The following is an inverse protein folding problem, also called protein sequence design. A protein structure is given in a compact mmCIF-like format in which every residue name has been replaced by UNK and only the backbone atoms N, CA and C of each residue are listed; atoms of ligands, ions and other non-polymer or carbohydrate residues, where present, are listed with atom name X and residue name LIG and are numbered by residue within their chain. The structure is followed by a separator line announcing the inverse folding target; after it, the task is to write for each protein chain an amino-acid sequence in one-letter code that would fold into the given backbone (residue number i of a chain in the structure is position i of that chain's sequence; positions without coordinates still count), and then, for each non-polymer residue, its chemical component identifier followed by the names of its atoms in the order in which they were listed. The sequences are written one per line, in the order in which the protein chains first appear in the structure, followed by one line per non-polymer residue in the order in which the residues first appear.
data_IF_694733675124
#
_entry.id   IF_694733675124
#
_cell.length_a   1.000
_cell.length_b   1.000
_cell.length_c   1.000
_cell.angle_alpha   90.00
_cell.angle_beta   90.00
_cell.angle_gamma   90.00
#
_symmetry.space_group_name_H-M   'P 1'
#
loop_
_entity.id
_entity.type
_entity.pdbx_description
1 polymer ?
#
# COMPACT_ATOMS: atom_id res chain seq x y z
N UNK A 1 20.10 5.78 7.16
CA UNK A 1 18.57 5.69 6.62
C UNK A 1 18.70 4.37 6.04
N UNK A 2 17.72 3.44 6.97
CA UNK A 2 17.80 2.18 6.70
C UNK A 2 17.27 1.65 5.26
N UNK A 3 15.79 2.81 5.28
CA UNK A 3 14.94 2.02 3.78
C UNK A 3 15.91 2.34 2.40
N UNK A 4 16.69 3.04 2.51
CA UNK A 4 17.57 3.60 1.48
C UNK A 4 18.58 2.18 1.20
N UNK A 5 18.94 1.32 2.16
CA UNK A 5 19.24 -0.02 1.66
C UNK A 5 18.70 -0.23 1.70
N UNK A 6 17.55 -0.86 1.89
CA UNK A 6 16.34 -2.15 1.86
C UNK A 6 16.62 -2.60 0.29
N UNK A 7 16.46 -4.06 0.01
CA UNK A 7 16.50 -3.89 -1.17
C UNK A 7 15.90 -5.27 -1.08
N UNK A 8 14.87 -5.54 -2.18
CA UNK A 8 14.72 -7.23 -2.46
C UNK A 8 14.84 -7.78 -4.08
N UNK A 9 15.52 -8.38 -4.29
CA UNK A 9 15.44 -8.99 -5.73
C UNK A 9 16.03 -7.84 -6.78
N UNK A 10 17.01 -7.29 -6.40
CA UNK A 10 17.40 -5.87 -6.70
C UNK A 10 17.26 -4.62 -6.82
N UNK A 11 15.66 -4.81 -6.50
CA UNK A 11 15.06 -4.07 -6.52
C UNK A 11 14.96 -3.19 -4.54
N UNK A 12 14.30 -1.77 -4.92
CA UNK A 12 15.16 -1.14 -4.15
C UNK A 12 13.86 0.23 -3.47
N UNK A 13 13.78 0.48 -3.11
CA UNK A 13 12.09 1.78 -2.37
C UNK A 13 11.87 2.74 -3.41
N UNK A 14 12.69 3.36 -4.35
CA UNK A 14 12.85 4.19 -5.26
C UNK A 14 12.27 3.62 -6.65
N UNK A 15 12.15 2.12 -6.78
CA UNK A 15 11.62 1.15 -7.59
C UNK A 15 10.44 1.19 -7.39
N UNK A 16 9.86 0.81 -5.98
CA UNK A 16 8.63 0.68 -5.46
C UNK A 16 8.09 1.61 -5.14
N UNK A 17 8.05 3.01 -5.05
CA UNK A 17 7.72 4.26 -4.92
C UNK A 17 7.28 4.82 -6.97
N UNK A 18 8.05 4.30 -7.24
CA UNK A 18 7.65 4.12 -8.96
C UNK A 18 6.45 3.15 -9.33
N UNK A 19 6.50 2.31 -8.92
CA UNK A 19 5.36 1.31 -9.06
C UNK A 19 3.94 1.77 -8.31
N UNK A 20 4.20 2.15 -7.53
CA UNK A 20 2.93 2.87 -6.64
C UNK A 20 2.74 3.72 -7.52
N UNK A 21 3.63 4.70 -8.30
CA UNK A 21 2.58 5.99 -8.84
C UNK A 21 2.23 5.99 -10.40
N UNK A 22 2.71 4.68 -10.95
CA UNK A 22 2.30 4.13 -12.29
C UNK A 22 0.79 3.15 -12.01
N UNK A 23 0.24 2.77 -10.93
CA UNK A 23 -0.37 2.30 -11.00
C UNK A 23 -1.96 2.90 -10.68
N UNK A 24 -1.35 4.76 -10.90
CA UNK A 24 -2.63 5.80 -11.49
C UNK A 24 -2.66 6.06 -13.01
N UNK A 25 -1.60 5.15 -13.99
CA UNK A 25 -1.97 5.55 -15.34
C UNK A 25 -2.88 4.44 -15.82
N UNK A 26 -3.46 4.53 -16.77
CA UNK A 26 -3.70 3.47 -17.97
C UNK A 26 -2.35 2.55 -17.79
N UNK A 27 -2.71 1.06 -18.76
CA UNK A 27 -2.04 0.27 -18.44
C UNK A 27 -0.62 0.31 -19.71
N UNK A 28 -1.20 1.02 -20.95
CA UNK A 28 -0.58 1.16 -22.22
C UNK A 28 0.09 2.40 -21.69
N UNK A 29 0.11 3.62 -21.06
CA UNK A 29 1.08 4.15 -20.53
C UNK A 29 2.30 3.45 -19.74
N UNK A 30 1.55 2.07 -18.77
CA UNK A 30 2.93 1.85 -17.82
C UNK A 30 3.66 1.13 -18.59
N UNK A 31 3.62 1.05 -19.33
CA UNK A 31 4.31 0.29 -20.29
C UNK A 31 5.56 0.93 -20.96
N UNK A 32 5.04 2.12 -21.42
CA UNK A 32 5.65 3.18 -21.97
C UNK A 32 6.68 3.92 -20.67
N UNK A 33 6.36 4.38 -19.62
CA UNK A 33 6.92 4.77 -18.87
C UNK A 33 7.97 4.04 -17.76
N UNK A 34 7.68 2.58 -17.74
CA UNK A 34 8.73 1.81 -17.48
C UNK A 34 9.94 1.27 -18.57
N UNK A 35 9.90 1.65 -19.48
CA UNK A 35 10.78 1.74 -20.59
C UNK A 35 11.68 2.57 -20.69
N UNK A 36 10.65 4.18 -20.27
CA UNK A 36 11.51 5.57 -19.84
C UNK A 36 11.80 5.43 -18.77
N UNK A 37 11.72 5.16 -17.53
CA UNK A 37 12.50 5.13 -16.37
C UNK A 37 13.86 3.89 -16.38
N UNK A 38 13.84 3.04 -17.25
CA UNK A 38 14.39 1.86 -17.09
C UNK A 38 15.74 1.90 -18.46
N UNK A 39 15.38 2.80 -19.46
CA UNK A 39 16.19 2.49 -20.54
C UNK A 39 17.87 2.23 -20.33
N UNK A 40 18.25 2.87 -19.64
CA UNK A 40 19.42 2.60 -19.26
C UNK A 40 20.27 1.67 -18.21
N UNK A 41 19.07 0.52 -17.78
CA UNK A 41 19.61 -0.37 -17.15
C UNK A 41 19.42 -1.66 -17.52
N UNK A 42 19.87 -2.55 -16.87
CA UNK A 42 20.00 -4.15 -16.95
C UNK A 42 18.66 -4.90 -16.80
N UNK A 43 17.83 -3.82 -15.91
CA UNK A 43 16.15 -4.44 -15.71
C UNK A 43 15.57 -4.73 -16.60
N UNK A 44 14.82 -5.57 -17.35
CA UNK A 44 13.84 -5.57 -18.32
C UNK A 44 12.91 -6.09 -17.93
N UNK A 45 11.45 -5.18 -17.80
CA UNK A 45 10.25 -5.26 -17.16
C UNK A 45 9.35 -5.79 -18.78
N UNK A 46 8.52 -7.11 -17.98
CA UNK A 46 7.56 -7.37 -19.14
C UNK A 46 6.41 -7.14 -17.90
N UNK A 47 5.12 -6.34 -19.04
CA UNK A 47 3.80 -6.00 -18.22
C UNK A 47 2.72 -6.96 -18.51
N UNK A 48 1.85 -7.86 -17.47
CA UNK A 48 1.38 -8.89 -17.97
C UNK A 48 0.24 -8.51 -17.97
N UNK A 49 -0.30 -8.08 -18.97
CA UNK A 49 -1.58 -7.56 -19.56
C UNK A 49 -3.08 -8.40 -19.27
N UNK A 50 -2.83 -9.52 -19.42
CA UNK A 50 -4.50 -10.55 -18.95
C UNK A 50 -4.31 -10.40 -17.18
N UNK A 51 -2.82 -10.03 -16.63
CA UNK A 51 -3.20 -9.82 -14.45
C UNK A 51 -2.69 -7.98 -14.60
N UNK A 52 -3.37 -7.59 -15.66
CA UNK A 52 -3.41 -5.84 -15.40
C UNK A 52 -5.16 -5.59 -15.58
N UNK A 53 -5.37 -4.40 -14.51
CA UNK A 53 -6.71 -3.88 -14.94
C UNK A 53 -7.02 -2.52 -14.70
N UNK A 54 -7.43 -1.94 -15.19
CA UNK A 54 -7.80 -0.35 -15.42
C UNK A 54 -8.81 0.50 -15.51
N UNK A 55 -9.33 0.97 -14.31
CA UNK A 55 -10.61 1.82 -14.59
C UNK A 55 -10.48 3.21 -14.46
N UNK A 56 -10.83 3.79 -15.26
CA UNK A 56 -10.78 5.39 -14.79
C UNK A 56 -11.44 6.04 -13.81
N UNK A 57 -12.75 5.53 -13.34
CA UNK A 57 -13.05 5.55 -12.57
C UNK A 57 -13.82 4.55 -11.26
N UNK A 58 -13.40 4.64 -9.62
CA UNK A 58 -13.21 3.74 -9.33
C UNK A 58 -13.74 3.21 -7.94
N UNK A 59 -15.56 3.51 -8.61
CA UNK A 59 -16.85 2.89 -8.21
C UNK A 59 -16.62 1.47 -7.91
N UNK A 60 -15.99 0.75 -7.11
CA UNK A 60 -16.22 -1.13 -6.13
C UNK A 60 -15.31 -1.57 -7.19
N UNK A 61 -14.25 -0.85 -8.28
CA UNK A 61 -13.32 -1.59 -8.71
C UNK A 61 -12.12 -1.21 -8.44
N UNK A 62 -11.26 -2.32 -8.39
CA UNK A 62 -9.87 -1.91 -8.58
C UNK A 62 -9.43 -1.95 -9.49
N UNK A 63 -8.36 -0.93 -9.52
CA UNK A 63 -7.38 -0.55 -10.50
C UNK A 63 -5.47 -1.12 -10.21
N UNK A 64 -5.18 -2.03 -11.29
CA UNK A 64 -3.67 -2.69 -10.69
C UNK A 64 -3.06 -3.13 -11.95
N UNK A 65 -1.96 -3.19 -11.88
CA UNK A 65 -1.17 -4.02 -13.20
C UNK A 65 0.01 -4.67 -12.47
N UNK A 66 0.10 -5.63 -13.68
CA UNK A 66 0.97 -6.74 -12.84
C UNK A 66 2.48 -6.61 -13.67
N UNK A 67 4.03 -6.52 -13.24
CA UNK A 67 5.26 -6.47 -13.91
C UNK A 67 5.94 -7.77 -13.61
N UNK A 68 6.73 -8.55 -14.68
CA UNK A 68 7.81 -9.31 -14.33
C UNK A 68 9.27 -9.42 -14.79
N UNK A 69 9.88 -9.56 -13.94
CA UNK A 69 11.15 -9.83 -14.72
C UNK A 69 11.55 -11.28 -14.69
N UNK A 70 12.59 -12.02 -14.66
CA UNK A 70 12.95 -13.53 -14.99
C UNK A 70 12.61 -13.70 -13.42
N UNK A 71 12.65 -13.27 -12.21
CA UNK A 71 12.89 -13.82 -10.82
C UNK A 71 11.97 -13.20 -10.39
N UNK A 72 11.13 -12.14 -10.07
CA UNK A 72 10.31 -11.17 -9.93
C UNK A 72 9.31 -10.98 -10.55
N UNK A 73 7.75 -11.16 -9.47
CA UNK A 73 6.77 -10.51 -10.07
C UNK A 73 5.77 -9.27 -8.88
N UNK A 74 5.40 -8.38 -9.53
CA UNK A 74 5.09 -7.22 -9.01
C UNK A 74 3.96 -6.96 -9.35
N UNK A 75 2.84 -6.74 -8.25
CA UNK A 75 1.10 -6.63 -8.48
C UNK A 75 1.43 -4.85 -8.26
N UNK A 76 1.50 -3.91 -8.48
CA UNK A 76 0.83 -2.29 -8.12
C UNK A 76 -0.64 -1.98 -7.81
N UNK A 77 -0.83 -1.91 -6.50
CA UNK A 77 -2.36 -1.17 -6.95
C UNK A 77 -2.64 -0.20 -6.56
N UNK A 78 -3.87 0.44 -7.21
CA UNK A 78 -4.07 1.85 -7.28
C UNK A 78 -4.56 2.19 -6.32
N UNK A 79 -4.50 3.62 -5.46
CA UNK A 79 -5.60 4.27 -4.43
C UNK A 79 -6.26 5.02 -4.85
N UNK A 80 -7.47 5.64 -4.28
CA UNK A 80 -8.13 6.58 -4.96
C UNK A 80 -7.89 7.77 -5.52
N UNK A 81 -8.24 8.11 -6.87
CA UNK A 81 -7.54 9.39 -7.97
C UNK A 81 -7.85 10.42 -7.47
N UNK A 82 -9.20 10.56 -5.82
CA UNK A 82 -9.65 11.86 -5.54
C UNK A 82 -8.97 12.01 -3.83
N UNK A 83 -8.04 12.22 -3.87
CA UNK A 83 -7.53 12.24 -1.99
C UNK A 83 -8.58 12.35 -1.14
N UNK A 84 -9.46 13.61 -1.39
CA UNK A 84 -10.87 13.53 0.02
C UNK A 84 -11.49 12.53 -0.17
N UNK A 85 -12.01 11.87 -1.03
CA UNK A 85 -12.66 10.96 -1.63
C UNK A 85 -12.04 9.67 -0.68
N UNK A 86 -11.09 9.40 -0.97
CA UNK A 86 -10.36 8.31 -0.08
C UNK A 86 -10.71 8.66 1.57
N UNK A 87 -10.44 9.62 2.13
CA UNK A 87 -10.99 9.93 3.77
C UNK A 87 -11.77 9.64 3.71
N UNK A 88 -13.20 9.50 3.33
CA UNK A 88 -14.32 9.53 3.26
C UNK A 88 -14.96 8.13 2.68
N UNK A 89 -14.55 7.58 2.04
CA UNK A 89 -14.96 6.21 1.38
C UNK A 89 -13.83 5.20 2.09
N UNK A 90 -12.98 5.44 3.38
CA UNK A 90 -12.48 4.37 3.98
C UNK A 90 -13.08 3.45 4.87
N UNK A 91 -14.00 3.11 4.74
CA UNK A 91 -15.16 2.28 4.90
C UNK A 91 -14.48 1.21 5.67
N UNK A 92 -13.33 0.40 4.90
CA UNK A 92 -13.20 -0.42 5.10
C UNK A 92 -11.82 -0.52 6.97
N UNK A 93 -11.74 0.92 6.91
CA UNK A 93 -11.21 0.86 8.19
C UNK A 93 -11.30 1.96 9.25
N UNK A 94 -12.74 2.34 9.09
CA UNK A 94 -13.14 3.15 9.98
C UNK A 94 -13.69 2.91 11.16
N UNK A 95 -14.36 1.93 11.94
CA UNK A 95 -13.83 1.09 12.92
C UNK A 95 -12.44 1.13 14.45
N UNK A 96 -11.25 1.03 13.33
CA UNK A 96 -10.02 1.52 13.53
C UNK A 96 -9.47 2.63 13.70
N UNK A 97 -10.25 3.61 12.99
CA UNK A 97 -10.29 5.09 13.35
C UNK A 97 -11.28 5.65 14.19
N UNK A 98 -12.14 4.88 14.60
CA UNK A 98 -13.38 5.10 15.80
C UNK A 98 -12.06 4.71 16.96
N UNK A 99 -12.06 3.58 17.11
CA UNK A 99 -11.36 3.14 18.28
C UNK A 99 -9.94 3.93 18.28
N UNK A 100 -9.29 4.46 17.55
CA UNK A 100 -8.07 5.64 17.86
C UNK A 100 -8.76 6.49 18.37
N UNK A 101 -10.15 7.16 17.97
CA UNK A 101 -10.31 8.26 18.82
C UNK A 101 -10.81 7.94 20.12
N UNK A 102 -11.26 7.24 20.11
CA UNK A 102 -11.82 6.11 21.72
C UNK A 102 -10.45 6.40 22.33
N UNK A 103 -9.36 6.31 22.11
CA UNK A 103 -8.09 5.62 22.56
C UNK A 103 -7.47 7.46 23.04
N UNK A 104 -7.74 8.00 22.14
CA UNK A 104 -7.50 9.73 22.80
C UNK A 104 -8.02 10.07 24.08
N UNK A 105 -9.29 9.90 24.23
CA UNK A 105 -10.64 10.24 25.20
C UNK A 105 -10.49 9.48 26.48
N UNK A 106 -9.46 8.05 25.89
CA UNK A 106 -9.64 7.23 27.24
C UNK A 106 -7.76 6.44 26.88
N UNK A 107 -7.21 7.46 27.54
CA UNK A 107 -5.18 6.81 27.13
C UNK A 107 -4.90 5.84 27.91
N UNK A 108 -5.50 5.52 28.86
CA UNK A 108 -5.35 4.27 29.55
C UNK A 108 -5.41 2.83 28.79
N UNK A 109 -6.41 2.90 27.50
CA UNK A 109 -6.73 1.97 26.35
C UNK A 109 -5.51 1.66 25.29
N UNK A 110 -4.08 2.70 25.24
CA UNK A 110 -3.05 2.82 25.23
C UNK A 110 -2.10 1.74 25.57
N UNK A 111 -2.29 1.09 27.04
CA UNK A 111 -1.69 0.34 27.78
C UNK A 111 -2.37 -1.11 27.18
N UNK A 112 -3.11 -1.36 26.32
CA UNK A 112 -3.87 -2.40 25.80
C UNK A 112 -2.67 -3.05 24.74
N UNK A 113 -1.97 -4.71 25.20
CA UNK A 113 -1.41 -5.09 24.48
C UNK A 113 -2.49 -5.62 22.60
N UNK A 114 -1.89 -4.81 21.70
CA UNK A 114 -2.31 -4.86 20.33
C UNK A 114 -3.58 -6.25 20.22
N UNK A 115 -3.19 -7.09 21.22
CA UNK A 115 -4.26 -8.38 20.60
C UNK A 115 -5.50 -8.13 21.14
N UNK A 116 -5.45 -7.59 22.55
CA UNK A 116 -6.74 -7.07 23.38
C UNK A 116 -7.46 -5.74 21.90
N UNK A 117 -6.16 -5.25 21.91
CA UNK A 117 -7.60 -4.02 20.67
C UNK A 117 -7.96 -4.66 19.38
N UNK A 118 -7.41 -5.36 19.08
CA UNK A 118 -7.62 -6.08 18.08
C UNK A 118 -9.01 -6.74 18.56
N UNK A 119 -8.91 -7.73 19.60
CA UNK A 119 -10.42 -8.12 19.52
C UNK A 119 -11.46 -7.28 20.13
N UNK A 120 -11.43 -5.62 20.46
CA UNK A 120 -12.37 -5.21 20.74
C UNK A 120 -12.90 -4.44 19.19
N UNK A 121 -11.91 -4.45 18.65
CA UNK A 121 -12.21 -3.74 17.24
C UNK A 121 -12.90 -5.06 16.47
N UNK A 122 -12.58 -6.29 16.12
CA UNK A 122 -13.45 -7.13 15.98
C UNK A 122 -14.66 -7.41 16.06
N UNK A 123 -14.61 -7.23 17.77
CA UNK A 123 -16.32 -7.39 18.77
C UNK A 123 -17.24 -6.16 18.11
N UNK A 124 -16.44 -5.43 17.57
CA UNK A 124 -17.15 -3.53 17.04
C UNK A 124 -17.64 -3.93 15.90
N UNK A 125 -16.27 -4.67 14.99
CA UNK A 125 -17.18 -4.95 13.05
C UNK A 125 -18.35 -6.28 13.03
N UNK A 126 -18.30 -6.87 14.61
CA UNK A 126 -20.08 -7.78 14.53
C UNK A 126 -20.85 -6.95 14.38
N UNK A 127 -20.65 -5.91 15.36
CA UNK A 127 -22.32 -5.09 15.07
C UNK A 127 -22.44 -4.26 13.86
N UNK A 128 -21.49 -3.75 13.22
CA UNK A 128 -21.77 -3.49 12.09
C UNK A 128 -21.70 -4.12 10.83
N UNK A 129 -21.44 -5.62 11.13
CA UNK A 129 -22.10 -6.40 10.28
C UNK A 129 -23.56 -7.12 10.22
N UNK A 130 -23.95 -6.59 11.39
CA UNK A 130 -25.77 -6.82 11.46
C UNK A 130 -25.86 -5.59 11.15
N UNK A 131 -26.08 -4.72 10.45
CA UNK A 131 -25.68 -3.60 9.60
C UNK A 131 -25.66 -3.70 8.12
N UNK A 132 -26.76 -3.63 7.20
CA UNK A 132 -25.96 -4.24 5.91
C UNK A 132 -24.99 -3.81 5.02
N UNK A 133 -24.52 -2.75 5.57
CA UNK A 133 -23.15 -2.04 4.87
C UNK A 133 -21.95 -2.49 5.43
N UNK A 134 -21.79 -3.80 6.13
CA UNK A 134 -20.17 -4.68 6.38
C UNK A 134 -19.94 -5.17 4.65
N UNK A 135 -21.14 -5.74 4.36
CA UNK A 135 -20.85 -6.56 2.86
C UNK A 135 -19.69 -6.22 2.07
N UNK A 136 -20.12 -4.72 1.33
CA UNK A 136 -19.29 -3.89 0.23
C UNK A 136 -17.69 -4.00 0.65
N UNK A 137 -17.34 -3.59 2.21
CA UNK A 137 -16.13 -3.45 2.52
C UNK A 137 -15.01 -4.84 2.20
N UNK A 138 -15.54 -6.04 2.59
CA UNK A 138 -14.92 -7.65 2.29
C UNK A 138 -14.93 -7.20 0.63
N UNK A 139 -15.92 -7.00 0.42
CA UNK A 139 -15.97 -6.96 -1.75
C UNK A 139 -14.13 -6.53 -2.05
N UNK A 140 -14.07 -5.33 -2.27
CA UNK A 140 -12.54 -4.66 -2.44
C UNK A 140 -11.55 -5.24 -2.01
N UNK A 141 -11.40 -5.87 -0.35
CA UNK A 141 -10.34 -6.78 -0.39
C UNK A 141 -10.18 -7.94 -1.12
N UNK A 142 -11.69 -8.80 -0.58
CA UNK A 142 -11.80 -10.07 -1.95
C UNK A 142 -11.24 -10.15 -3.02
N UNK A 143 -11.35 -9.26 -3.70
CA UNK A 143 -11.47 -8.96 -5.25
C UNK A 143 -9.54 -8.77 -5.18
N UNK A 144 -8.89 -8.03 -4.53
CA UNK A 144 -7.54 -7.86 -4.73
C UNK A 144 -6.84 -9.29 -4.40
N UNK A 145 -7.40 -10.04 -3.49
CA UNK A 145 -7.11 -11.38 -2.93
C UNK A 145 -6.93 -12.25 -4.26
N UNK A 146 -8.24 -12.29 -4.81
CA UNK A 146 -8.70 -13.10 -5.98
C UNK A 146 -7.91 -12.71 -7.38
N UNK A 147 -7.04 -11.72 -7.10
CA UNK A 147 -5.94 -10.99 -8.17
C UNK A 147 -5.06 -11.75 -7.64
N UNK A 148 -4.52 -11.65 -6.72
CA UNK A 148 -2.85 -11.76 -5.92
C UNK A 148 -2.67 -13.90 -6.04
N UNK A 149 -3.91 -14.64 -6.07
CA UNK A 149 -3.99 -15.72 -6.18
C UNK A 149 -3.77 -15.96 -7.68
N UNK A 150 -4.53 -15.30 -8.51
CA UNK A 150 -4.26 -15.42 -9.96
C UNK A 150 -2.71 -15.83 -10.20
N UNK A 151 -1.94 -14.61 -9.70
CA UNK A 151 -0.79 -14.11 -10.11
C UNK A 151 0.13 -15.13 -9.35
N UNK A 152 -0.28 -15.65 -8.17
CA UNK A 152 0.54 -16.33 -7.23
C UNK A 152 0.61 -17.71 -7.99
N UNK A 153 -0.51 -18.48 -8.57
CA UNK A 153 -0.88 -19.55 -9.14
C UNK A 153 0.21 -19.43 -10.44
N UNK A 154 0.55 -18.95 -11.11
CA UNK A 154 1.65 -18.59 -12.27
C UNK A 154 2.99 -18.19 -11.98
N UNK A 155 3.52 -17.43 -10.72
CA UNK A 155 4.66 -16.70 -10.47
C UNK A 155 5.48 -17.42 -8.76
N UNK A 156 4.08 -17.68 -8.43
CA UNK A 156 4.58 -18.15 -6.45
C UNK A 156 5.41 -19.04 -6.11
N UNK A 157 5.76 -19.80 -6.87
CA UNK A 157 7.01 -20.70 -6.66
C UNK A 157 8.10 -20.25 -7.29
N UNK A 158 8.52 -19.54 -8.35
CA UNK A 158 9.27 -19.22 -9.00
C UNK A 158 9.87 -18.06 -9.61
N UNK A 159 8.81 -17.09 -8.96
CA UNK A 159 9.43 -15.69 -8.68
C UNK A 159 9.20 -14.82 -7.48
N UNK A 160 10.09 -13.74 -6.67
CA UNK A 160 9.70 -13.06 -5.71
C UNK A 160 8.85 -12.39 -5.94
N UNK A 161 7.43 -12.56 -5.19
CA UNK A 161 6.22 -11.97 -5.12
C UNK A 161 5.93 -10.72 -4.04
N UNK A 162 6.09 -9.47 -5.21
CA UNK A 162 6.09 -8.27 -4.18
C UNK A 162 5.06 -7.77 -4.52
N UNK A 163 4.00 -7.08 -3.49
CA UNK A 163 2.67 -6.53 -4.22
C UNK A 163 3.05 -4.89 -3.32
N UNK A 164 2.68 -3.98 -4.00
CA UNK A 164 3.18 -2.38 -3.76
C UNK A 164 2.06 -1.81 -4.02
N UNK A 165 1.64 -0.37 -3.08
CA UNK A 165 0.38 0.21 -3.33
C UNK A 165 0.55 2.08 -2.33
N UNK A 166 -0.35 2.21 -3.22
CA UNK A 166 -0.06 4.22 -2.50
C UNK A 166 -1.57 4.14 -1.81
N UNK A 167 -1.90 4.90 -0.89
CA UNK A 167 -2.90 5.56 0.13
C UNK A 167 -4.17 3.73 0.10
N UNK A 168 -4.82 4.06 -0.12
CA UNK A 168 -6.10 2.87 0.01
C UNK A 168 -5.19 1.58 -0.69
N UNK A 169 -4.57 1.49 -1.83
CA UNK A 169 -3.86 0.72 -2.70
C UNK A 169 -2.69 -0.14 -1.69
N UNK A 170 -2.14 1.08 -0.87
CA UNK A 170 -1.02 0.13 0.26
C UNK A 170 -1.41 -0.15 1.51
N UNK A 171 -2.79 -0.09 1.86
CA UNK A 171 -3.80 -0.41 2.48
C UNK A 171 -4.27 -2.09 2.06
N UNK A 172 -4.34 -2.11 1.39
CA UNK A 172 -4.80 -3.34 0.14
C UNK A 172 -3.77 -4.44 -0.24
N UNK A 173 -2.77 -3.70 -0.83
CA UNK A 173 -1.28 -4.68 -0.70
C UNK A 173 -1.37 -4.98 0.34
N UNK A 174 -1.07 -4.60 1.56
CA UNK A 174 -0.72 -4.99 2.91
C UNK A 174 -2.20 -6.56 3.06
N UNK A 175 -3.14 -5.70 3.36
CA UNK A 175 -4.55 -6.58 3.97
C UNK A 175 -4.48 -7.84 3.14
N UNK A 176 -4.45 -7.72 1.27
CA UNK A 176 -4.53 -8.83 0.82
C UNK A 176 -3.37 -9.45 0.49
N UNK A 177 -2.21 -9.09 0.36
CA UNK A 177 -0.95 -9.36 0.77
C UNK A 177 -0.49 -10.74 1.49
N UNK A 178 -0.93 -10.07 2.78
CA UNK A 178 -0.67 -11.07 4.19
C UNK A 178 -1.59 -12.35 4.48
N UNK A 179 -2.88 -11.73 3.82
CA UNK A 179 -3.70 -13.18 3.27
C UNK A 179 -3.02 -14.76 2.40
N UNK A 180 -2.06 -14.30 1.23
CA UNK A 180 -1.10 -15.46 0.71
C UNK A 180 0.11 -15.32 1.26
N UNK A 181 0.39 -16.44 2.17
CA UNK A 181 2.08 -17.08 2.73
C UNK A 181 2.85 -16.43 1.99
N UNK A 182 2.97 -16.55 0.34
CA UNK A 182 3.64 -16.45 -0.81
C UNK A 182 4.20 -15.31 -0.93
N UNK A 183 4.01 -14.31 -0.59
CA UNK A 183 3.98 -12.73 -0.58
C UNK A 183 5.84 -12.86 0.02
N UNK A 184 6.41 -12.08 -0.32
CA UNK A 184 8.02 -12.21 0.21
C UNK A 184 7.96 -10.26 0.53
N UNK A 185 7.34 -9.41 -0.65
CA UNK A 185 7.24 -8.10 0.06
C UNK A 185 6.18 -7.19 0.03
N UNK A 186 5.33 -6.39 0.87
CA UNK A 186 4.29 -5.79 1.21
C UNK A 186 4.36 -4.03 1.60
N UNK A 187 4.90 -3.46 0.45
CA UNK A 187 5.36 -2.45 0.40
C UNK A 187 3.97 -1.21 0.32
N UNK A 188 3.85 0.06 1.18
CA UNK A 188 2.69 0.42 1.50
C UNK A 188 3.42 1.84 1.30
N UNK A 189 2.60 3.27 0.13
CA UNK A 189 3.80 4.11 0.26
C UNK A 189 2.15 4.73 0.65
N UNK A 190 2.36 5.64 2.11
CA UNK A 190 1.46 6.80 2.32
C UNK A 190 0.23 5.22 2.87
N UNK A 191 0.35 4.67 2.94
CA UNK A 191 -1.27 3.66 3.30
C UNK A 191 -1.88 3.19 4.47
N UNK A 192 -2.71 3.25 5.48
CA UNK A 192 -3.21 3.21 6.47
C UNK A 192 -2.62 1.88 7.19
N UNK A 193 -2.17 1.83 8.47
CA UNK A 193 -2.26 0.63 9.17
C UNK A 193 -2.90 -0.54 9.04
N UNK A 194 -2.78 -1.65 9.09
CA UNK A 194 -3.68 -3.14 9.52
C UNK A 194 -3.31 -3.63 10.50
N UNK A 195 -2.78 -3.22 11.38
CA UNK A 195 -2.61 -3.84 13.09
C UNK A 195 -3.98 -4.27 13.74
N UNK A 196 -4.71 -3.19 13.31
CA UNK A 196 -6.33 -4.05 13.99
C UNK A 196 -7.19 -4.30 12.60
N UNK A 197 -7.31 -3.84 12.00
CA UNK A 197 -7.92 -3.96 10.52
C UNK A 197 -7.97 -5.14 10.10
N UNK A 198 -6.24 -6.29 10.23
CA UNK A 198 -6.78 -7.87 10.14
C UNK A 198 -7.10 -8.46 11.38
N UNK A 199 -7.74 -8.19 11.86
CA UNK A 199 -8.04 -9.40 12.52
C UNK A 199 -9.71 -9.36 12.34
N UNK A 200 -10.48 -8.20 11.97
CA UNK A 200 -12.06 -8.06 11.33
C UNK A 200 -12.11 -9.06 10.41
N UNK A 201 -10.75 -9.35 9.35
CA UNK A 201 -11.32 -10.07 7.81
C UNK A 201 -10.95 -11.66 8.09
N UNK A 202 -11.85 -12.62 7.27
CA UNK A 202 -11.53 -14.14 7.67
C UNK A 202 -10.67 -14.06 7.57
N UNK A 203 -10.21 -13.94 6.29
CA UNK A 203 -8.82 -14.22 5.42
C UNK A 203 -8.04 -13.65 5.95
N UNK A 204 -7.62 -13.00 7.21
CA UNK A 204 -6.35 -12.45 7.51
C UNK A 204 -6.07 -12.43 9.07
N UNK A 205 -7.52 -12.95 9.39
CA UNK A 205 -8.12 -12.81 11.27
C UNK A 205 -7.14 -14.43 12.18
N UNK A 206 -6.45 -14.95 11.24
CA UNK A 206 -5.58 -15.94 11.64
C UNK A 206 -3.85 -15.48 11.57
N UNK A 207 -4.01 -14.55 11.17
CA UNK A 207 -2.50 -14.10 10.52
C UNK A 207 -1.83 -13.42 11.93
N UNK A 208 -0.77 -13.93 12.42
CA UNK A 208 0.06 -13.33 13.82
C UNK A 208 0.58 -11.88 13.02
N UNK A 209 0.90 -11.19 14.18
CA UNK A 209 1.63 -9.81 14.18
C UNK A 209 3.04 -10.25 13.25
N UNK A 210 4.02 -11.42 13.98
CA UNK A 210 4.99 -11.84 13.59
C UNK A 210 5.34 -12.20 11.88
N UNK A 211 4.42 -12.66 11.76
CA UNK A 211 4.09 -12.67 9.98
C UNK A 211 3.87 -11.65 8.72
N UNK A 212 3.13 -10.66 10.03
CA UNK A 212 2.78 -9.48 9.18
C UNK A 212 4.30 -8.58 9.64
N UNK A 213 4.93 -8.50 10.01
CA UNK A 213 5.92 -7.38 10.62
C UNK A 213 6.73 -7.93 9.43
N UNK A 214 7.10 -8.41 9.11
CA UNK A 214 8.18 -9.68 8.93
C UNK A 214 8.17 -9.19 7.01
N UNK A 215 6.84 -9.16 6.78
CA UNK A 215 6.66 -8.90 5.33
C UNK A 215 6.29 -7.13 4.88
N UNK A 216 6.02 -6.33 6.08
CA UNK A 216 5.38 -5.30 5.66
C UNK A 216 6.53 -4.43 5.72
N UNK A 217 6.46 -3.12 4.55
CA UNK A 217 7.41 -1.92 4.78
C UNK A 217 6.60 -0.53 4.48
N UNK A 218 6.57 0.19 5.33
CA UNK A 218 5.87 1.37 5.39
C UNK A 218 6.30 2.83 5.15
N UNK A 219 6.39 3.07 3.85
CA UNK A 219 7.02 4.46 3.75
C UNK A 219 6.11 6.10 3.58
N UNK A 220 6.31 6.53 4.45
CA UNK A 220 4.97 7.92 4.71
C UNK A 220 5.76 9.33 4.86
N UNK A 221 4.79 10.47 4.93
CA UNK A 221 5.43 11.74 5.03
C UNK A 221 5.07 11.87 6.74
N UNK A 222 5.22 12.81 6.94
CA UNK A 222 5.26 12.76 8.70
C UNK A 222 3.68 13.46 9.47
N UNK A 223 3.45 14.30 8.30
CA UNK A 223 2.31 14.74 8.50
C UNK A 223 1.42 14.52 8.08
N UNK A 224 1.31 13.40 6.74
CA UNK A 224 0.27 12.65 6.12
C UNK A 224 -0.75 11.90 7.00
N UNK A 225 -2.29 12.09 6.86
CA UNK A 225 -2.83 12.14 8.01
C UNK A 225 -3.61 10.37 7.55
N UNK A 226 -3.38 9.70 6.26
CA UNK A 226 -3.27 8.61 6.18
C UNK A 226 -3.26 7.66 6.38
N UNK A 227 -1.46 7.43 6.58
CA UNK A 227 -0.95 6.43 7.67
C UNK A 227 -1.41 6.63 8.78
N UNK A 228 -1.92 7.18 9.89
CA UNK A 228 -2.38 7.65 11.18
C UNK A 228 -3.44 6.27 11.36
N UNK A 229 -4.87 5.76 10.41
CA UNK A 229 -5.37 4.96 10.32
C UNK A 229 -5.10 3.76 10.33
N UNK A 230 -5.72 3.50 12.10
CA UNK A 230 -4.69 1.81 12.19
C UNK A 230 -3.30 2.15 12.67
N UNK A 231 -3.22 0.65 13.52
CA UNK A 231 -1.62 1.18 14.16
C UNK A 231 -0.72 0.58 12.83
N UNK A 232 0.29 1.00 12.70
CA UNK A 232 1.49 0.54 11.03
C UNK A 232 1.73 -0.74 12.33
N UNK A 233 2.36 -1.30 11.19
CA UNK A 233 2.78 -2.45 11.29
C UNK A 233 4.25 -3.10 10.56
N UNK A 234 5.24 -3.72 10.72
CA UNK A 234 6.56 -3.72 9.72
C UNK A 234 7.72 -2.78 10.35
N UNK A 235 8.41 -2.33 9.15
CA UNK A 235 9.44 -1.66 9.08
C UNK A 235 8.51 -0.01 8.27
N UNK A 236 9.01 0.45 9.55
CA UNK A 236 8.47 2.23 9.16
C UNK A 236 9.43 3.02 8.25
N UNK A 237 9.56 3.79 7.50
CA UNK A 237 10.20 5.11 7.39
C UNK A 237 9.41 6.29 7.25
N UNK A 238 9.88 7.04 8.20
CA UNK A 238 9.14 8.38 8.24
C UNK A 238 9.99 9.48 6.98
N UNK A 239 9.42 10.37 6.22
CA UNK A 239 10.14 11.35 5.66
C UNK A 239 8.97 12.76 6.09
N UNK A 240 10.21 13.33 6.32
CA UNK A 240 9.49 14.92 6.54
C UNK A 240 9.02 15.42 5.10
N UNK A 241 7.86 16.10 5.53
CA UNK A 241 6.85 16.92 4.77
C UNK A 241 7.25 18.37 5.05
N UNK A 242 7.60 18.68 3.39
CA UNK A 242 7.64 20.64 3.76
C UNK A 242 6.91 21.21 4.95
N UNK A 243 6.91 22.29 5.77
CA UNK A 243 6.07 22.86 6.73
C UNK A 243 4.83 23.39 5.62
N UNK A 244 5.41 24.19 4.26
CA UNK A 244 4.56 25.23 3.25
C UNK A 244 3.39 23.86 2.84
N UNK A 245 3.17 22.40 2.89
CA UNK A 245 2.55 21.49 2.42
C UNK A 245 1.13 21.67 3.53
N UNK A 246 0.13 21.34 2.91
CA UNK A 246 -1.32 20.93 3.75
C UNK A 246 -0.80 19.47 3.86
N UNK A 247 -1.76 18.63 4.75
CA UNK A 247 -1.16 16.92 5.27
C UNK A 247 -1.87 16.29 3.85
N UNK A 248 -2.64 16.93 3.40
CA UNK A 248 -3.35 16.37 1.91
C UNK A 248 -2.10 16.34 1.12
N UNK A 249 -1.35 17.66 0.68
CA UNK A 249 -0.52 17.72 -0.16
C UNK A 249 1.17 16.53 0.08
N UNK A 250 0.85 16.33 1.38
CA UNK A 250 2.25 15.23 1.80
C UNK A 250 1.59 14.23 1.83
N UNK A 251 0.43 13.93 1.36
CA UNK A 251 0.03 12.92 0.80
C UNK A 251 0.09 12.48 -0.51
N UNK A 252 0.84 13.09 -1.23
CA UNK A 252 0.96 13.06 -2.49
C UNK A 252 1.87 12.01 -3.18
N UNK A 253 1.97 11.44 -4.47
CA UNK A 253 3.25 10.37 -4.65
C UNK A 253 4.19 11.39 -5.17
N UNK A 254 3.88 12.37 -6.14
CA UNK A 254 5.23 13.26 -6.44
C UNK A 254 5.98 13.78 -5.46
N UNK A 255 5.54 14.35 -4.33
CA UNK A 255 6.96 14.75 -3.50
C UNK A 255 7.23 13.74 -2.84
N UNK A 256 6.40 12.56 -2.42
CA UNK A 256 7.00 10.95 -1.94
C UNK A 256 8.48 10.80 -2.53
N UNK A 257 8.21 10.58 -3.86
CA UNK A 257 9.14 10.36 -5.02
C UNK A 257 10.40 11.21 -5.12
N UNK A 258 10.64 12.45 -4.78
CA UNK A 258 11.17 13.16 -5.13
C UNK A 258 11.92 13.65 -3.81
N UNK A 259 11.20 13.19 -2.54
CA UNK A 259 12.34 12.72 -1.17
C UNK A 259 12.94 11.58 -1.39
N UNK A 260 12.04 10.64 -1.81
CA UNK A 260 13.01 9.47 -1.51
C UNK A 260 14.28 9.37 -2.43
N UNK A 261 13.84 9.79 -3.64
CA UNK A 261 15.16 9.90 -4.29
C UNK A 261 16.27 11.22 -3.91
N UNK A 262 16.17 11.97 -3.28
CA UNK A 262 16.98 13.03 -2.49
C UNK A 262 17.38 12.38 -1.54
N UNK A 263 16.74 11.59 -1.30
CA UNK A 263 17.34 11.16 0.43
C UNK A 263 18.18 9.81 0.24
N UNK A 264 17.85 8.89 -0.86
CA UNK A 264 18.25 7.65 -1.47
C UNK A 264 19.91 7.72 -2.31
N UNK A 265 19.68 9.12 -2.99
CA UNK A 265 20.98 9.43 -4.24
C UNK A 265 20.67 9.11 -5.27
N UNK A 266 19.33 9.27 -6.14
CA UNK A 266 18.95 8.66 -7.38
C UNK A 266 19.85 7.53 -8.07
N UNK A 267 20.06 6.52 -7.01
CA UNK A 267 20.31 5.53 -7.30
C UNK A 267 19.76 4.94 -9.26
N UNK A 268 19.15 5.21 -9.66
CA UNK A 268 18.63 4.82 -10.50
C UNK A 268 18.63 6.02 -12.06
N UNK A 269 19.05 6.61 -11.41
CA UNK A 269 19.41 7.89 -12.33
C UNK A 269 17.96 7.86 -13.53
N UNK A 270 16.85 8.56 -12.51
CA UNK A 270 15.64 9.00 -12.55
C UNK A 270 15.59 10.14 -12.83
N UNK A 271 14.64 10.46 -14.19
CA UNK A 271 14.67 12.15 -14.75
C UNK A 271 13.91 12.31 -14.25
N UNK A 272 13.82 13.11 -13.32
CA UNK A 272 12.93 13.87 -12.34
C UNK A 272 13.17 15.56 -12.64
N UNK A 273 12.10 16.05 -13.68
CA UNK A 273 11.76 16.77 -14.04
C UNK A 273 11.78 18.07 -12.38
N UNK A 274 12.31 18.71 -12.14
CA UNK A 274 12.15 19.78 -10.65
C UNK A 274 10.77 20.16 -10.55
N UNK A 275 10.15 20.55 -11.46
CA UNK A 275 8.54 20.78 -11.40
C UNK A 275 7.67 19.88 -10.64
N UNK A 276 8.26 18.26 -11.48
CA UNK A 276 6.99 17.30 -10.93
C UNK A 276 7.18 17.26 -8.86
N UNK A 277 7.95 17.87 -8.69
CA UNK A 277 8.28 17.84 -7.12
C UNK A 277 7.44 18.57 -5.86
N UNK A 278 6.42 19.32 -6.80
CA UNK A 278 5.40 20.30 -6.42
C UNK A 278 4.21 19.05 -6.08
N UNK A 279 3.18 19.40 -5.30
CA UNK A 279 2.00 18.80 -4.75
C UNK A 279 1.22 19.19 -6.36
N UNK A 280 0.60 18.36 -7.24
CA UNK A 280 -0.30 19.17 -7.87
C UNK A 280 -1.89 18.63 -7.15
#
# INVERSE_FOLDING_TARGET
MEICNWQIANLNIQDMVLFATLAYKPVDNVKQELNAFYNNTNLNFTLVESLSQYYAIGYGNVTYYTVTTNNVVIVAIRGTALNYEAFVNGDIWIESAVYQLISLLFPWSKLFPDYISSRIIRHMSIIDRLAQNGEQHRLYVQKVIDVLKKVDQVYGKTHTFIVVGHSLGGGLAKLAGIALNTTDALVSISGPGITYTHAKLYETSHVDMQSINRRTVNLYNDRDVVPWIDKQEGLIQLITCPKTFSNLQCHSMPPILCNVIKMCGNTRQFRVDKNICMPK
#
